data_IF_123273660822
#
_entry.id   IF_123273660822
#
_cell.length_a   1.000
_cell.length_b   1.000
_cell.length_c   1.000
_cell.angle_alpha   90.00
_cell.angle_beta   90.00
_cell.angle_gamma   90.00
#
_symmetry.space_group_name_H-M   'P 1'
#
loop_
_entity.id
_entity.type
_entity.pdbx_description
1 polymer ?
#
# COMPACT_ATOMS: atom_id res chain seq x y z
N UNK A 1 -37.73 16.24 -15.66
CA UNK A 1 -36.49 15.95 -15.64
C UNK A 1 -35.23 16.39 -14.76
N UNK A 2 -35.27 16.29 -13.20
CA UNK A 2 -34.14 17.36 -12.82
C UNK A 2 -32.98 17.02 -13.01
N UNK A 3 -31.97 17.89 -13.19
CA UNK A 3 -30.54 18.02 -13.70
C UNK A 3 -29.48 17.42 -12.12
N UNK A 4 -28.45 17.22 -12.46
CA UNK A 4 -27.53 16.39 -11.08
C UNK A 4 -27.12 18.29 -10.54
N UNK A 5 -27.27 17.53 -9.03
CA UNK A 5 -27.01 18.60 -7.71
C UNK A 5 -25.95 19.13 -7.84
N UNK A 6 -25.85 20.65 -7.42
CA UNK A 6 -24.21 20.71 -7.57
C UNK A 6 -23.15 19.98 -6.70
N UNK A 7 -23.54 18.93 -5.74
CA UNK A 7 -23.06 18.48 -4.89
C UNK A 7 -22.31 17.29 -6.09
N UNK A 8 -23.28 16.80 -6.56
CA UNK A 8 -22.97 16.08 -7.76
C UNK A 8 -21.71 16.28 -8.91
N UNK A 9 -21.94 17.44 -9.28
CA UNK A 9 -20.68 18.42 -10.03
C UNK A 9 -19.45 18.09 -9.49
N UNK A 10 -19.95 18.54 -8.40
CA UNK A 10 -18.46 19.28 -7.42
C UNK A 10 -17.61 18.08 -7.14
N UNK A 11 -18.33 16.67 -6.91
CA UNK A 11 -17.48 15.61 -6.17
C UNK A 11 -16.59 15.12 -6.86
N UNK A 12 -15.88 15.18 -8.08
CA UNK A 12 -15.01 14.87 -8.72
C UNK A 12 -13.59 16.10 -8.65
N UNK A 13 -14.22 17.41 -8.00
CA UNK A 13 -13.28 18.19 -7.77
C UNK A 13 -12.81 18.49 -6.52
N UNK A 14 -13.86 17.94 -5.17
CA UNK A 14 -13.01 17.53 -4.29
C UNK A 14 -12.68 16.33 -3.73
N UNK A 15 -12.55 15.35 -4.53
CA UNK A 15 -12.18 14.33 -4.06
C UNK A 15 -11.75 13.24 -5.30
N UNK A 16 -10.70 12.42 -5.91
CA UNK A 16 -11.00 11.57 -7.19
C UNK A 16 -11.84 10.54 -7.02
N UNK A 17 -12.19 10.15 -7.89
CA UNK A 17 -13.53 8.87 -7.89
C UNK A 17 -12.49 7.53 -8.02
N UNK A 18 -13.41 6.68 -7.42
CA UNK A 18 -12.63 5.11 -7.40
C UNK A 18 -12.05 4.83 -8.48
N UNK A 19 -12.46 5.31 -10.11
CA UNK A 19 -11.62 5.10 -10.93
C UNK A 19 -9.95 5.56 -10.93
N UNK A 20 -10.38 6.79 -10.85
CA UNK A 20 -8.68 7.57 -11.51
C UNK A 20 -7.96 7.08 -9.59
N UNK A 21 -8.75 6.83 -8.84
CA UNK A 21 -7.83 6.77 -7.66
C UNK A 21 -7.06 5.22 -8.25
N UNK A 22 -7.56 4.27 -8.56
CA UNK A 22 -7.69 3.29 -9.16
C UNK A 22 -6.29 3.50 -10.21
N UNK A 23 -6.20 3.93 -10.98
CA UNK A 23 -5.42 4.54 -12.05
C UNK A 23 -4.57 5.30 -11.85
N UNK A 24 -4.40 6.12 -10.26
CA UNK A 24 -3.29 6.39 -9.90
C UNK A 24 -2.18 5.45 -9.13
N UNK A 25 -3.04 4.88 -8.17
CA UNK A 25 -2.27 3.70 -7.33
C UNK A 25 -1.13 2.79 -8.37
N UNK A 26 -1.78 2.19 -9.49
CA UNK A 26 -1.70 1.03 -10.51
C UNK A 26 -0.19 1.85 -11.04
N UNK A 27 -0.24 3.57 -11.80
CA UNK A 27 1.10 4.20 -11.64
C UNK A 27 1.81 4.58 -10.76
N UNK A 28 1.38 5.07 -9.88
CA UNK A 28 2.57 4.80 -8.56
C UNK A 28 3.65 3.62 -8.19
N UNK A 29 2.73 2.37 -8.14
CA UNK A 29 2.91 1.15 -8.19
C UNK A 29 3.90 1.00 -9.47
N UNK A 30 3.68 0.97 -10.38
CA UNK A 30 4.72 0.91 -11.72
C UNK A 30 6.10 1.69 -11.82
N UNK A 31 5.58 3.28 -11.08
CA UNK A 31 6.77 4.30 -10.86
C UNK A 31 8.04 3.43 -9.65
N UNK A 32 7.27 3.03 -8.41
CA UNK A 32 8.05 2.43 -7.49
C UNK A 32 8.93 1.85 -7.92
N UNK A 33 8.09 0.35 -8.70
CA UNK A 33 8.86 -0.34 -9.66
C UNK A 33 10.38 -0.50 -10.59
N UNK A 34 10.15 1.03 -10.97
CA UNK A 34 11.16 1.09 -11.67
C UNK A 34 12.05 1.84 -10.81
N UNK A 35 11.84 2.66 -9.99
CA UNK A 35 13.02 3.28 -9.05
C UNK A 35 13.43 2.30 -8.20
N UNK A 36 12.74 1.35 -7.89
CA UNK A 36 13.63 0.10 -7.24
C UNK A 36 14.91 -0.41 -8.11
N UNK A 37 15.44 -0.58 -9.38
CA UNK A 37 16.01 -0.60 -10.40
C UNK A 37 17.53 0.20 -10.07
N UNK A 38 17.58 1.33 -9.52
CA UNK A 38 18.64 2.21 -9.31
C UNK A 38 19.02 3.02 -8.15
N UNK A 39 19.15 1.80 -7.23
CA UNK A 39 20.15 1.92 -5.57
C UNK A 39 19.46 2.73 -5.27
N UNK A 40 18.71 3.82 -4.99
CA UNK A 40 18.33 4.51 -3.72
C UNK A 40 17.30 4.17 -2.95
N UNK A 41 17.47 4.12 -1.30
CA UNK A 41 16.59 3.83 -0.24
C UNK A 41 15.99 2.69 -0.41
N UNK A 42 15.97 1.28 -0.86
CA UNK A 42 15.17 0.30 -0.89
C UNK A 42 14.02 -0.19 -0.17
N UNK A 43 14.21 0.06 1.11
CA UNK A 43 13.34 -0.31 2.17
C UNK A 43 12.15 0.83 2.36
N UNK A 44 12.16 2.19 2.05
CA UNK A 44 11.38 3.03 1.84
C UNK A 44 10.37 2.68 0.00
N UNK A 45 10.70 2.45 -0.33
CA UNK A 45 10.21 2.10 -2.17
C UNK A 45 9.48 0.48 -1.44
N UNK A 46 9.47 0.35 -1.03
CA UNK A 46 9.05 -1.06 -0.81
C UNK A 46 7.78 -1.21 0.27
N UNK A 47 8.24 -0.52 1.28
CA UNK A 47 6.81 0.33 2.13
C UNK A 47 5.63 0.84 1.23
N UNK A 48 6.24 1.95 0.40
CA UNK A 48 5.71 2.63 0.02
C UNK A 48 4.60 1.76 -1.48
N UNK A 49 5.38 0.79 -2.03
CA UNK A 49 4.32 0.38 -2.87
C UNK A 49 3.77 -1.30 -2.17
N UNK A 50 3.99 -1.86 -0.90
CA UNK A 50 3.06 -2.11 0.36
C UNK A 50 1.60 -1.95 -0.02
N UNK A 51 1.77 -0.18 0.59
CA UNK A 51 1.02 0.55 0.99
C UNK A 51 -0.31 0.88 -0.64
N UNK A 52 0.42 1.51 -1.46
CA UNK A 52 -0.38 1.20 -2.33
C UNK A 52 -1.30 -0.11 -2.96
N UNK A 53 -0.36 -1.07 -2.77
CA UNK A 53 -0.67 -2.70 -3.10
C UNK A 53 -1.94 -3.08 -2.05
N UNK A 54 -1.66 -2.59 -0.22
CA UNK A 54 -2.91 -2.90 0.34
C UNK A 54 -4.23 -2.12 0.01
N UNK A 55 -4.06 -0.62 -0.38
CA UNK A 55 -5.23 0.48 -0.62
C UNK A 55 -6.10 -0.46 -2.46
N UNK A 56 -5.05 -0.37 -2.96
CA UNK A 56 -5.77 -1.86 -4.45
C UNK A 56 -6.46 -3.13 -3.66
N UNK A 57 -6.47 -3.53 -2.81
CA UNK A 57 -6.62 -4.91 -2.13
C UNK A 57 -6.02 -5.96 -2.03
N UNK A 58 -4.83 -5.41 -2.72
CA UNK A 58 -3.58 -7.23 -3.45
C UNK A 58 -2.63 -7.10 -2.25
N UNK A 59 -3.68 -7.84 -1.23
CA UNK A 59 -3.38 -7.96 0.45
C UNK A 59 -1.74 -8.97 0.16
N UNK A 60 -1.74 -9.84 -0.41
CA UNK A 60 -1.04 -11.03 -0.41
C UNK A 60 0.66 -10.48 -1.13
N UNK A 61 0.23 -9.68 -1.99
CA UNK A 61 1.32 -8.46 -2.59
C UNK A 61 1.84 -7.76 -1.59
N UNK A 62 1.09 -6.84 -1.08
CA UNK A 62 1.11 -6.11 -0.03
C UNK A 62 2.01 -6.79 1.36
N UNK A 63 1.71 -7.92 1.88
CA UNK A 63 2.46 -8.42 2.65
C UNK A 63 4.25 -8.69 1.99
N UNK A 64 4.24 -9.21 0.95
CA UNK A 64 5.85 -9.85 0.62
C UNK A 64 5.95 -8.14 0.31
N UNK A 65 5.83 -6.99 0.03
CA UNK A 65 6.44 -6.09 0.05
C UNK A 65 6.97 -5.68 1.62
N UNK A 66 6.04 -5.45 1.92
CA UNK A 66 6.47 -4.83 3.97
C UNK A 66 7.18 -6.40 4.25
N UNK A 67 7.28 -7.12 4.07
CA UNK A 67 8.58 -8.05 4.59
C UNK A 67 9.92 -7.80 3.86
N UNK A 68 9.62 -7.40 2.70
CA UNK A 68 10.92 -6.57 2.35
C UNK A 68 11.83 -5.84 2.85
N UNK A 69 10.70 -4.58 3.15
CA UNK A 69 10.80 -3.38 3.77
C UNK A 69 11.57 -3.67 5.27
N UNK A 70 10.56 -4.92 5.81
CA UNK A 70 11.06 -4.80 6.89
C UNK A 70 12.53 -5.22 6.87
N UNK A 71 12.90 -6.42 6.35
CA UNK A 71 14.10 -6.66 6.29
C UNK A 71 15.12 -5.81 6.05
N UNK A 72 14.82 -4.97 5.60
CA UNK A 72 16.22 -3.91 4.71
C UNK A 72 16.14 -3.05 6.11
N UNK A 73 14.67 -2.49 6.76
CA UNK A 73 14.99 -1.72 7.33
C UNK A 73 15.75 -1.93 8.54
N UNK A 74 15.86 -3.89 9.47
CA UNK A 74 16.38 -4.00 10.64
C UNK A 74 17.78 -4.10 10.12
N UNK A 75 18.13 -4.00 9.09
CA UNK A 75 19.65 -4.55 8.42
C UNK A 75 19.86 -3.03 8.39
N UNK A 76 19.23 -2.32 7.94
CA UNK A 76 19.87 -0.82 8.43
C UNK A 76 20.19 0.11 9.40
N UNK A 77 19.19 -0.38 10.32
CA UNK A 77 18.88 -0.51 11.76
C UNK A 77 19.96 -0.69 12.38
N UNK A 78 20.68 -2.11 12.32
CA UNK A 78 21.87 -2.68 12.53
C UNK A 78 23.02 -1.91 11.77
N UNK A 79 23.40 -1.57 11.20
CA UNK A 79 24.47 -0.79 10.22
C UNK A 79 24.54 0.33 10.88
N UNK A 80 23.38 1.46 11.25
CA UNK A 80 23.57 2.86 11.38
C UNK A 80 22.93 3.52 12.85
N UNK A 81 23.38 3.59 13.78
CA UNK A 81 23.69 3.92 14.91
C UNK A 81 22.26 4.68 15.47
N UNK A 82 21.62 5.66 14.06
CA UNK A 82 20.60 6.76 14.37
C UNK A 82 20.02 6.72 13.03
N UNK A 83 19.15 5.40 12.68
CA UNK A 83 18.16 4.99 11.68
C UNK A 83 16.77 5.77 11.72
N UNK A 84 16.48 6.78 12.28
CA UNK A 84 15.08 7.49 12.08
C UNK A 84 14.19 7.07 10.84
N UNK A 85 14.76 6.87 9.70
CA UNK A 85 14.20 6.51 8.28
C UNK A 85 14.08 4.83 8.40
N UNK A 86 14.85 3.90 8.50
CA UNK A 86 14.64 2.90 8.85
C UNK A 86 13.69 2.60 9.93
N UNK A 87 13.55 2.73 11.38
CA UNK A 87 12.61 3.05 12.24
C UNK A 87 11.28 3.12 11.77
N UNK A 88 10.66 4.38 11.19
CA UNK A 88 9.74 4.19 10.54
C UNK A 88 9.38 3.74 9.09
N UNK A 89 10.06 2.96 8.48
CA UNK A 89 10.05 2.47 7.38
C UNK A 89 9.69 0.69 8.37
N UNK A 90 10.22 0.31 9.75
CA UNK A 90 9.97 -1.12 9.90
C UNK A 90 8.43 -0.72 10.85
N UNK A 91 8.28 0.32 11.66
CA UNK A 91 7.08 1.04 11.64
C UNK A 91 5.77 0.42 11.07
N UNK A 92 5.97 0.87 9.85
CA UNK A 92 5.14 1.16 8.70
C UNK A 92 4.62 -0.01 7.84
N UNK A 93 5.66 -1.10 8.04
CA UNK A 93 5.85 -2.49 7.67
C UNK A 93 5.02 -3.59 8.18
N UNK A 94 5.43 -3.44 9.67
CA UNK A 94 4.51 -4.00 10.58
C UNK A 94 2.99 -3.55 10.65
N UNK A 95 2.74 -2.22 10.90
CA UNK A 95 1.41 -1.97 10.75
C UNK A 95 0.56 -2.76 9.40
N UNK A 96 1.59 -2.15 8.18
CA UNK A 96 0.77 -2.85 6.76
C UNK A 96 0.41 -4.14 6.76
N UNK A 97 1.83 -5.20 7.86
CA UNK A 97 1.47 -6.51 7.79
C UNK A 97 0.51 -7.08 8.28
N UNK A 98 0.00 -6.55 9.91
CA UNK A 98 -1.46 -5.96 10.19
C UNK A 98 -2.38 -6.18 9.44
N UNK A 99 -2.07 -4.91 8.96
CA UNK A 99 -3.70 -4.85 8.09
C UNK A 99 -3.60 -5.87 6.62
N UNK A 100 -2.52 -6.35 6.05
CA UNK A 100 -2.47 -7.55 5.02
C UNK A 100 -3.35 -8.58 5.95
N UNK A 101 -2.49 -9.33 6.98
CA UNK A 101 -3.51 -10.49 7.48
C UNK A 101 -5.07 -10.14 7.74
N UNK A 102 -5.21 -9.22 7.76
CA UNK A 102 -6.95 -8.86 8.37
C UNK A 102 -7.59 -8.89 7.39
N UNK A 103 -7.24 -7.92 5.96
CA UNK A 103 -7.99 -8.33 4.72
C UNK A 103 -7.76 -9.70 4.56
N UNK A 104 -6.87 -10.26 4.20
CA UNK A 104 -6.48 -11.91 3.86
C UNK A 104 -7.97 -12.62 5.07
N UNK A 105 -8.15 -12.67 5.97
CA UNK A 105 -8.95 -13.62 6.90
C UNK A 105 -9.96 -13.01 6.63
N UNK A 106 -10.75 -11.89 6.58
CA UNK A 106 -12.00 -11.28 6.07
C UNK A 106 -12.56 -11.89 4.68
N UNK A 107 -11.38 -11.78 3.60
CA UNK A 107 -11.69 -12.47 2.30
C UNK A 107 -11.81 -13.85 2.20
N UNK A 108 -11.30 -14.46 3.04
CA UNK A 108 -11.10 -16.02 3.20
C UNK A 108 -12.43 -16.32 3.93
N UNK A 109 -12.95 -15.65 5.10
CA UNK A 109 -14.11 -15.66 5.57
C UNK A 109 -15.47 -15.67 4.70
N UNK A 110 -15.65 -14.45 4.05
CA UNK A 110 -16.49 -14.41 2.76
C UNK A 110 -16.27 -15.37 2.01
N UNK A 111 -15.35 -16.36 1.61
CA UNK A 111 -15.74 -17.23 0.52
C UNK A 111 -15.87 -18.36 1.02
N UNK A 112 -15.76 -18.52 2.81
CA UNK A 112 -16.30 -19.84 3.26
C UNK A 112 -17.89 -20.06 3.04
N UNK A 113 -18.84 -18.38 3.58
CA UNK A 113 -19.71 -18.33 3.74
C UNK A 113 -20.60 -18.60 1.88
N UNK A 114 -19.99 -18.62 1.26
CA UNK A 114 -20.81 -18.71 -0.07
C UNK A 114 -20.91 -20.04 -0.58
N UNK A 115 -20.26 -20.68 0.19
CA UNK A 115 -19.87 -22.06 -0.38
C UNK A 115 -20.22 -23.22 0.57
N UNK A 116 -21.37 -22.61 1.63
CA UNK A 116 -22.00 -23.47 2.54
C UNK A 116 -23.72 -22.99 2.04
#
# INVERSE_FOLDING_TARGET
MSGPSLGQRLRGWIAPTRAERQRELVGRIEALTRAMGTDANAAVLWVSRGEALLELGRAREAASDFQRALTLADEDLSTESWGVIAQAVRDRALLGLGQAAALTRTARARQSMVKG
#
